data_IF_574102469107
#
_entry.id   IF_574102469107
#
_cell.length_a   1.000
_cell.length_b   1.000
_cell.length_c   1.000
_cell.angle_alpha   90.00
_cell.angle_beta   90.00
_cell.angle_gamma   90.00
#
_symmetry.space_group_name_H-M   'P 1'
#
loop_
_entity.id
_entity.type
_entity.pdbx_description
1 polymer ?
#
# COMPACT_ATOMS: atom_id res chain seq x y z
N UNK A 1 -20.39 15.66 -12.13
CA UNK A 1 -20.36 15.34 -10.83
C UNK A 1 -18.35 14.82 -10.83
N UNK A 2 -17.78 15.47 -9.89
CA UNK A 2 -16.45 14.50 -9.29
C UNK A 2 -16.69 13.96 -8.60
N UNK A 3 -16.57 12.54 -8.91
CA UNK A 3 -16.94 11.22 -7.85
C UNK A 3 -14.76 11.30 -7.59
N UNK A 4 -14.85 11.66 -6.49
CA UNK A 4 -13.56 11.21 -5.81
C UNK A 4 -13.09 10.09 -5.21
N UNK A 5 -12.14 9.41 -5.70
CA UNK A 5 -12.69 7.64 -5.43
C UNK A 5 -12.71 7.52 -3.54
N UNK A 6 -13.64 6.34 -3.60
CA UNK A 6 -13.74 6.41 -2.02
C UNK A 6 -12.08 6.13 -0.89
N UNK A 7 -12.88 6.73 0.30
CA UNK A 7 -10.95 6.85 0.98
C UNK A 7 -10.60 5.13 0.93
N UNK A 8 -9.09 5.08 1.23
CA UNK A 8 -8.48 3.63 0.96
C UNK A 8 -8.20 3.01 2.57
N UNK A 9 -8.85 2.12 2.92
CA UNK A 9 -8.82 1.39 3.95
C UNK A 9 -7.31 1.01 4.52
N UNK A 10 -7.21 0.50 5.95
CA UNK A 10 -5.86 0.17 6.41
C UNK A 10 -5.92 -1.00 5.80
N UNK A 11 -6.47 -2.02 5.68
CA UNK A 11 -7.44 -3.21 5.21
C UNK A 11 -6.89 -3.17 4.18
N UNK A 12 -7.72 -2.52 3.26
CA UNK A 12 -7.00 -2.33 1.89
C UNK A 12 -5.56 -2.28 1.64
N UNK A 13 -4.99 -1.43 2.20
CA UNK A 13 -3.26 -1.52 2.26
C UNK A 13 -2.37 -2.81 2.10
N UNK A 14 -3.05 -3.19 3.63
CA UNK A 14 -2.65 -4.25 4.19
C UNK A 14 -2.72 -5.50 2.84
N UNK A 15 -3.67 -5.80 2.16
CA UNK A 15 -4.02 -7.15 1.29
C UNK A 15 -3.20 -6.42 0.11
N UNK A 16 -3.12 -5.26 -0.31
CA UNK A 16 -1.87 -5.22 -1.45
C UNK A 16 -0.73 -4.96 -1.14
N UNK A 17 -0.35 -5.24 0.17
CA UNK A 17 1.73 -5.42 0.49
C UNK A 17 1.15 -6.89 0.37
N UNK A 18 0.53 -7.22 1.15
CA UNK A 18 0.61 -9.10 1.10
C UNK A 18 0.85 -9.61 -0.02
N UNK A 19 0.03 -8.95 -1.28
CA UNK A 19 -0.49 -9.30 -2.76
C UNK A 19 1.22 -9.28 -3.82
N UNK A 20 1.93 -8.09 -3.27
CA UNK A 20 2.84 -7.57 -3.44
C UNK A 20 4.31 -8.80 -2.60
N UNK A 21 4.14 -9.01 -1.90
CA UNK A 21 5.22 -9.85 -1.09
C UNK A 21 4.79 -11.55 -1.60
N UNK A 22 3.92 -12.18 -1.88
CA UNK A 22 3.26 -13.19 -2.88
C UNK A 22 3.65 -13.29 -3.80
N UNK A 23 3.39 -11.87 -4.97
CA UNK A 23 3.97 -11.69 -6.22
C UNK A 23 5.41 -11.86 -6.87
N UNK A 24 6.12 -11.03 -5.68
CA UNK A 24 7.82 -10.84 -5.78
C UNK A 24 8.18 -10.82 -4.28
N UNK A 25 8.38 -12.49 -4.04
CA UNK A 25 9.28 -12.78 -2.54
C UNK A 25 10.66 -12.27 -2.63
N UNK A 26 11.10 -12.02 -1.68
CA UNK A 26 12.43 -11.42 -1.58
C UNK A 26 13.16 -12.65 -1.74
N UNK A 27 14.52 -11.76 -2.53
CA UNK A 27 15.27 -12.89 -3.12
C UNK A 27 16.75 -13.87 -2.50
N UNK A 28 16.19 -12.96 -0.97
CA UNK A 28 17.01 -13.10 0.03
C UNK A 28 16.05 -13.62 1.47
N UNK A 29 15.91 -15.21 1.79
CA UNK A 29 14.84 -15.38 2.58
C UNK A 29 15.21 -14.64 4.06
N UNK A 30 16.65 -14.76 4.06
CA UNK A 30 17.53 -14.72 5.69
C UNK A 30 17.00 -12.79 5.47
N UNK A 31 17.48 -12.21 4.43
CA UNK A 31 17.53 -10.82 4.63
C UNK A 31 16.31 -10.36 3.89
N UNK A 32 14.82 -10.44 4.58
CA UNK A 32 13.53 -10.03 3.81
C UNK A 32 13.99 -8.63 3.51
N UNK A 33 13.75 -8.28 1.92
CA UNK A 33 13.47 -6.52 1.45
C UNK A 33 12.01 -6.63 0.62
N UNK A 34 11.47 -5.42 0.99
CA UNK A 34 10.23 -5.60 0.57
C UNK A 34 10.73 -5.15 -1.19
N UNK A 35 9.93 -5.16 -1.98
CA UNK A 35 9.62 -4.88 -3.48
C UNK A 35 9.44 -3.28 -3.54
N UNK A 36 9.82 -2.85 -4.50
CA UNK A 36 9.52 -1.07 -4.52
C UNK A 36 7.99 -0.95 -4.73
N UNK A 37 7.30 -1.68 -4.99
CA UNK A 37 5.47 -1.58 -4.85
C UNK A 37 4.82 -1.63 -3.32
N UNK A 38 5.58 -2.93 -2.82
CA UNK A 38 5.39 -3.24 -1.36
C UNK A 38 5.50 -1.91 -0.47
N UNK A 39 6.82 -1.73 -1.44
CA UNK A 39 7.60 -0.48 0.17
C UNK A 39 6.92 0.58 0.08
N UNK A 40 6.45 0.98 -0.89
CA UNK A 40 5.71 2.59 -1.70
C UNK A 40 4.27 2.61 -0.40
N UNK A 41 3.61 1.47 -0.53
CA UNK A 41 2.67 1.07 0.18
C UNK A 41 2.62 1.29 1.74
N UNK A 42 3.69 0.63 2.22
CA UNK A 42 4.49 0.41 3.59
C UNK A 42 4.42 1.25 4.09
N UNK A 43 4.92 3.07 3.81
CA UNK A 43 5.18 4.20 3.51
C UNK A 43 4.03 4.80 4.06
N UNK A 44 2.52 4.29 3.58
CA UNK A 44 1.70 4.68 3.74
C UNK A 44 0.70 4.00 5.08
N UNK A 45 1.07 2.70 5.35
CA UNK A 45 0.43 2.18 6.11
C UNK A 45 1.51 2.30 7.74
N UNK A 46 2.67 2.71 7.64
CA UNK A 46 3.39 3.23 8.77
C UNK A 46 2.84 4.11 9.08
N UNK A 47 2.68 5.21 8.05
CA UNK A 47 2.06 6.58 8.67
C UNK A 47 0.30 6.55 9.13
N UNK A 48 -0.20 5.43 8.56
CA UNK A 48 -1.96 5.05 9.22
C UNK A 48 -1.48 5.10 10.48
N UNK A 49 -0.51 3.84 11.04
CA UNK A 49 -0.44 3.16 12.15
C UNK A 49 0.20 4.54 13.06
N UNK A 50 1.07 5.03 12.59
CA UNK A 50 1.59 6.59 13.43
C UNK A 50 0.30 7.16 13.83
N UNK A 51 -0.64 7.68 13.08
CA UNK A 51 -1.05 8.77 13.39
C UNK A 51 -2.64 7.88 13.86
N UNK A 52 -2.95 6.60 13.74
CA UNK A 52 -4.10 5.61 14.42
C UNK A 52 -5.33 6.42 13.52
N UNK A 53 -4.68 5.97 11.82
CA UNK A 53 -5.60 6.61 11.32
C UNK A 53 -6.44 4.88 10.68
N UNK A 54 -8.03 4.57 10.13
CA UNK A 54 -7.93 3.53 9.41
C UNK A 54 -8.53 3.61 8.29
N UNK A 55 -8.04 4.58 7.91
CA UNK A 55 -8.92 5.06 6.41
C UNK A 55 -7.33 6.35 5.70
N UNK A 56 -6.98 6.62 4.53
CA UNK A 56 -6.65 7.39 4.26
C UNK A 56 -7.41 8.11 2.80
N UNK A 57 -7.46 9.14 2.09
CA UNK A 57 -7.89 9.72 0.68
C UNK A 57 -7.23 9.53 0.14
N UNK A 58 -7.97 8.66 -0.85
CA UNK A 58 -7.56 8.02 -2.39
C UNK A 58 -6.71 9.55 -3.19
N UNK A 59 -6.94 10.32 -2.83
CA UNK A 59 -5.78 12.02 -3.39
C UNK A 59 -4.66 12.00 -2.79
N UNK A 60 -4.67 11.96 -1.63
CA UNK A 60 -3.26 11.92 -0.50
C UNK A 60 -2.20 10.94 -0.96
N UNK A 61 -2.65 9.73 -1.47
CA UNK A 61 -1.53 8.86 -1.76
C UNK A 61 -0.80 9.66 -3.14
N UNK A 62 0.57 9.21 -3.61
CA UNK A 62 1.29 9.73 -4.44
C UNK A 62 0.87 8.85 -5.59
N UNK A 63 1.25 8.98 -6.93
CA UNK A 63 1.09 8.33 -7.83
C UNK A 63 1.74 7.01 -8.21
N UNK A 64 3.03 6.24 -7.64
CA UNK A 64 3.49 5.14 -7.18
C UNK A 64 2.88 4.53 -6.03
N UNK A 65 2.04 5.08 -4.77
CA UNK A 65 1.37 4.57 -4.29
C UNK A 65 -0.04 3.75 -4.93
N UNK A 66 -0.73 5.07 -5.35
CA UNK A 66 -2.13 4.82 -6.09
C UNK A 66 -1.77 3.52 -7.44
N UNK A 67 -0.39 3.80 -7.92
CA UNK A 67 -0.43 2.79 -9.12
C UNK A 67 -0.34 1.30 -8.20
N UNK A 68 0.71 1.08 -7.32
CA UNK A 68 1.29 -0.50 -6.62
C UNK A 68 -0.35 -0.67 -5.77
N UNK A 69 -1.12 0.15 -5.58
CA UNK A 69 -2.53 -0.41 -4.80
C UNK A 69 -3.16 -0.63 -5.86
N UNK A 70 -3.63 -0.21 -7.18
CA UNK A 70 -4.80 -0.38 -8.13
C UNK A 70 -4.30 -2.06 -8.94
N UNK A 71 -2.97 -2.28 -9.21
CA UNK A 71 -2.52 -3.46 -9.68
C UNK A 71 -2.28 -4.17 -8.71
N UNK A 72 -2.73 -4.16 -7.71
CA UNK A 72 -3.09 -5.36 -6.48
C UNK A 72 -4.32 -5.77 -5.98
N UNK A 73 -5.02 -4.83 -6.45
CA UNK A 73 -6.75 -5.00 -6.37
C UNK A 73 -7.58 -5.24 -7.24
#
# INVERSE_FOLDING_TARGET
MNQQPDPVSIAQIECAINHWRERRPPADAENPVLCAEARALADVYELMIYRGEASVEHASLTPQQRAALAAAL
#
